data_IF_489522195606
#
_entry.id   IF_489522195606
#
_cell.length_a   1.000
_cell.length_b   1.000
_cell.length_c   1.000
_cell.angle_alpha   90.00
_cell.angle_beta   90.00
_cell.angle_gamma   90.00
#
_symmetry.space_group_name_H-M   'P 1'
#
loop_
_entity.id
_entity.type
_entity.pdbx_description
1 polymer ?
#
# COMPACT_ATOMS: atom_id res chain seq x y z
N UNK A 1 59.91 -10.35 52.09
CA UNK A 1 59.47 -9.66 51.21
C UNK A 1 58.70 -10.18 50.27
N UNK A 2 57.43 -9.08 50.26
CA UNK A 2 56.14 -9.69 49.62
C UNK A 2 55.80 -8.80 48.18
N UNK A 3 56.25 -9.22 47.16
CA UNK A 3 56.06 -8.13 45.92
C UNK A 3 54.52 -8.86 45.50
N UNK A 4 53.20 -8.11 45.53
CA UNK A 4 51.83 -8.34 45.24
C UNK A 4 51.44 -7.21 43.87
N UNK A 5 51.57 -8.38 42.81
CA UNK A 5 50.97 -8.19 41.63
C UNK A 5 49.35 -8.01 41.52
N UNK A 6 49.20 -6.38 41.52
CA UNK A 6 47.98 -6.56 41.01
C UNK A 6 47.89 -6.68 39.84
N UNK A 7 47.25 -7.62 39.17
CA UNK A 7 46.41 -7.94 38.23
C UNK A 7 44.97 -7.04 37.53
N UNK A 8 45.58 -5.63 36.64
CA UNK A 8 44.02 -5.02 36.31
C UNK A 8 43.52 -5.74 35.45
N UNK A 9 42.04 -5.88 35.29
CA UNK A 9 41.17 -6.70 34.85
C UNK A 9 40.91 -5.15 33.85
N UNK A 10 41.05 -5.30 32.57
CA UNK A 10 40.82 -4.54 31.51
C UNK A 10 38.94 -4.98 31.26
N UNK A 11 38.17 -3.78 31.36
CA UNK A 11 36.89 -4.60 31.07
C UNK A 11 36.80 -3.79 29.87
N UNK A 12 36.72 -4.51 28.56
CA UNK A 12 36.59 -4.73 27.44
C UNK A 12 34.75 -4.04 26.77
N UNK A 13 34.38 -3.13 27.17
CA UNK A 13 33.16 -2.70 26.72
C UNK A 13 32.97 -2.91 25.17
N UNK A 14 32.51 -4.23 24.84
CA UNK A 14 31.68 -4.10 23.50
C UNK A 14 30.27 -3.23 23.50
N UNK A 15 30.65 -2.02 22.98
CA UNK A 15 29.69 -1.57 22.18
C UNK A 15 29.06 -2.39 21.30
N UNK A 16 27.83 -2.93 21.41
CA UNK A 16 26.95 -3.73 20.62
C UNK A 16 26.15 -2.29 19.72
N UNK A 17 26.32 -2.06 18.21
CA UNK A 17 26.06 -1.72 17.51
C UNK A 17 24.22 -1.61 17.83
N UNK A 18 23.24 -1.08 18.53
CA UNK A 18 22.13 -0.63 18.54
C UNK A 18 21.88 -0.91 17.34
N UNK A 19 21.17 -1.38 17.15
CA UNK A 19 20.39 -1.78 14.98
C UNK A 19 19.59 -0.14 15.66
N UNK A 20 19.64 0.96 14.87
CA UNK A 20 18.75 2.01 14.75
C UNK A 20 17.80 1.24 13.88
N UNK A 21 16.40 1.42 14.54
CA UNK A 21 15.30 1.37 13.31
C UNK A 21 15.26 1.93 12.56
N UNK A 22 15.90 1.55 11.05
CA UNK A 22 15.56 1.95 10.13
C UNK A 22 14.25 2.53 9.77
N UNK A 23 14.59 4.44 9.75
CA UNK A 23 12.90 4.79 9.44
C UNK A 23 12.54 4.40 8.10
N UNK A 24 10.56 4.77 7.52
CA UNK A 24 10.20 4.15 6.24
C UNK A 24 11.17 5.34 5.52
N UNK A 25 10.78 4.37 4.15
CA UNK A 25 11.46 4.89 3.29
C UNK A 25 10.82 6.12 2.50
N UNK A 26 12.09 7.09 2.02
CA UNK A 26 11.95 9.10 1.33
C UNK A 26 12.58 8.64 0.56
N UNK A 27 12.42 8.95 -0.54
CA UNK A 27 13.12 9.61 -1.79
C UNK A 27 12.46 11.01 -2.19
N UNK A 28 13.36 11.87 -2.80
CA UNK A 28 13.35 13.66 -3.13
C UNK A 28 13.60 13.47 -4.86
N UNK A 29 12.86 14.14 -5.45
CA UNK A 29 13.00 14.29 -6.79
C UNK A 29 12.82 15.70 -6.58
N UNK A 30 13.84 16.61 -7.18
CA UNK A 30 14.49 18.16 -7.22
C UNK A 30 15.46 18.43 -8.61
N UNK A 31 14.83 19.69 -8.88
CA UNK A 31 15.27 20.66 -9.80
C UNK A 31 16.12 21.64 -9.15
N UNK A 32 16.06 22.96 -9.78
CA UNK A 32 16.47 24.11 -9.58
C UNK A 32 15.90 24.85 -8.42
N UNK A 33 14.49 24.73 -8.65
CA UNK A 33 13.62 25.90 -7.90
C UNK A 33 12.64 24.73 -7.34
N UNK A 34 12.46 23.81 -7.86
CA UNK A 34 11.35 22.68 -6.80
C UNK A 34 12.16 21.28 -6.34
N UNK A 35 10.95 21.07 -5.47
CA UNK A 35 11.77 19.84 -4.24
C UNK A 35 10.46 18.81 -4.25
N UNK A 36 10.13 17.77 -4.73
CA UNK A 36 9.01 17.17 -4.18
C UNK A 36 9.52 15.42 -4.06
N UNK A 37 8.92 14.99 -2.53
CA UNK A 37 9.12 14.32 -1.48
C UNK A 37 8.03 12.88 -2.15
N UNK A 38 8.49 11.97 -2.38
CA UNK A 38 7.96 10.73 -2.33
C UNK A 38 7.95 9.66 -1.12
N UNK A 39 6.78 9.36 -0.60
CA UNK A 39 6.77 8.61 0.39
C UNK A 39 5.41 7.71 -0.03
N UNK A 40 6.31 6.24 0.88
CA UNK A 40 5.34 5.26 0.67
C UNK A 40 4.34 5.00 1.93
N UNK A 41 3.00 4.66 1.43
CA UNK A 41 2.23 4.73 2.66
C UNK A 41 1.50 3.38 2.86
N UNK A 42 0.98 2.97 4.06
CA UNK A 42 0.14 1.69 4.24
C UNK A 42 -1.26 2.28 5.21
N UNK A 43 -2.34 1.87 3.82
CA UNK A 43 -3.26 1.96 4.10
C UNK A 43 -4.26 1.40 5.61
N UNK A 44 -3.81 0.11 6.25
CA UNK A 44 -3.99 -0.50 7.41
C UNK A 44 -2.93 -0.65 8.10
N UNK A 45 -3.30 0.36 9.54
CA UNK A 45 -2.39 0.07 10.52
C UNK A 45 -2.85 -0.12 11.70
N UNK A 46 -2.13 -0.76 12.66
CA UNK A 46 -2.56 -0.74 14.12
C UNK A 46 -2.49 0.39 14.59
N UNK A 47 -3.19 0.63 15.78
CA UNK A 47 -3.81 1.85 16.46
C UNK A 47 -2.88 2.65 16.76
N UNK A 48 -1.69 1.94 17.52
CA UNK A 48 -0.62 2.30 18.05
C UNK A 48 0.82 2.36 17.43
N UNK A 49 0.55 2.25 16.03
CA UNK A 49 2.18 2.10 15.03
C UNK A 49 2.57 3.75 15.17
N UNK A 50 3.54 3.68 15.41
CA UNK A 50 4.40 4.91 15.38
C UNK A 50 5.16 4.75 14.18
N UNK A 51 5.57 5.82 13.01
CA UNK A 51 6.26 5.96 11.87
C UNK A 51 6.32 7.34 11.68
N UNK A 52 6.25 8.55 12.80
CA UNK A 52 6.88 10.05 12.37
C UNK A 52 8.51 9.71 13.00
N UNK A 53 9.27 10.40 12.04
CA UNK A 53 10.42 10.91 12.04
C UNK A 53 10.87 11.91 11.39
N UNK A 54 12.00 12.37 12.21
CA UNK A 54 12.20 14.35 12.00
C UNK A 54 12.32 14.54 10.65
N UNK A 55 13.14 13.92 9.30
CA UNK A 55 13.00 14.06 8.09
C UNK A 55 11.69 14.10 7.80
N UNK A 56 11.25 13.23 7.62
CA UNK A 56 9.73 13.20 7.12
C UNK A 56 8.76 14.09 7.64
N UNK A 57 8.47 14.82 8.98
CA UNK A 57 8.15 15.87 9.72
C UNK A 57 8.89 17.18 9.14
N UNK A 58 9.71 17.47 8.69
CA UNK A 58 10.33 18.21 8.08
C UNK A 58 9.62 18.40 6.62
N UNK A 59 9.85 17.29 5.97
CA UNK A 59 9.51 17.25 4.67
C UNK A 59 7.88 17.89 4.68
N UNK A 60 7.05 17.20 5.18
CA UNK A 60 5.88 17.42 5.57
C UNK A 60 5.31 19.05 5.88
N UNK A 61 6.15 19.53 6.57
CA UNK A 61 6.01 20.88 6.67
C UNK A 61 6.23 21.68 6.05
N UNK A 62 7.34 21.43 5.40
CA UNK A 62 8.02 22.37 4.24
C UNK A 62 7.45 22.38 2.82
N UNK A 63 6.49 21.25 2.64
CA UNK A 63 5.47 21.16 1.63
C UNK A 63 4.61 21.84 1.56
N UNK A 64 4.14 22.36 0.33
CA UNK A 64 3.13 23.19 0.03
C UNK A 64 1.53 22.51 0.00
N UNK A 65 1.86 21.69 -1.21
CA UNK A 65 0.78 20.85 -1.16
C UNK A 65 1.05 19.05 -0.95
N UNK A 66 0.25 18.59 -0.83
CA UNK A 66 0.19 17.13 -0.65
C UNK A 66 -0.53 16.51 -1.89
N UNK A 67 -0.35 15.62 -2.39
CA UNK A 67 -0.65 14.52 -3.75
C UNK A 67 -0.60 13.20 -2.96
N UNK A 68 -2.01 12.77 -3.20
CA UNK A 68 -1.92 11.32 -2.70
C UNK A 68 -2.99 10.53 -3.98
N UNK A 69 -2.87 9.45 -3.66
CA UNK A 69 -3.76 8.49 -4.72
C UNK A 69 -5.43 9.05 -4.79
N UNK A 70 -5.92 9.19 -3.50
CA UNK A 70 -7.55 9.58 -3.13
C UNK A 70 -7.78 10.75 -2.58
N UNK A 71 -8.37 11.53 -2.87
CA UNK A 71 -9.38 12.66 -2.19
C UNK A 71 -10.71 12.27 -2.36
N UNK A 72 -11.38 11.97 -3.03
CA UNK A 72 -12.73 11.89 -2.97
C UNK A 72 -13.57 10.13 -2.42
N UNK A 73 -12.54 10.05 -1.28
CA UNK A 73 -12.91 8.91 -0.21
C UNK A 73 -14.48 8.85 0.56
N UNK A 74 -14.90 9.68 0.33
CA UNK A 74 -16.33 9.84 0.96
C UNK A 74 -16.97 8.18 0.48
N UNK A 75 -17.18 7.88 2.17
CA UNK A 75 -17.60 6.47 1.98
C UNK A 75 -19.05 5.86 1.44
N UNK A 76 -20.09 7.20 1.20
CA UNK A 76 -21.22 6.80 0.97
C UNK A 76 -20.88 6.81 -0.63
N UNK A 77 -20.08 7.55 -1.28
CA UNK A 77 -19.72 7.64 -2.85
C UNK A 77 -18.78 6.16 -3.02
N UNK A 78 -17.97 5.78 -2.83
CA UNK A 78 -17.36 4.35 -3.03
C UNK A 78 -18.18 3.29 -2.73
N UNK A 79 -18.86 3.38 -1.72
CA UNK A 79 -20.67 2.30 -1.70
C UNK A 79 -21.56 2.34 -2.50
N UNK A 80 -21.82 3.42 -3.34
CA UNK A 80 -22.81 3.31 -4.67
C UNK A 80 -22.02 3.79 -5.70
N UNK A 81 -20.60 3.47 -5.47
CA UNK A 81 -19.84 3.32 -7.08
C UNK A 81 -19.42 1.54 -6.80
N UNK A 82 -19.38 1.23 -5.69
CA UNK A 82 -18.77 -0.38 -5.35
C UNK A 82 -20.39 -1.02 -5.52
N UNK A 83 -21.63 -0.65 -5.30
CA UNK A 83 -22.92 -1.35 -5.52
C UNK A 83 -22.54 -1.26 -7.39
N UNK A 84 -22.44 -0.27 -7.62
CA UNK A 84 -22.74 -0.11 -9.45
C UNK A 84 -21.87 -1.02 -10.29
N UNK A 85 -20.95 -1.23 -9.68
CA UNK A 85 -19.72 -1.51 -10.63
C UNK A 85 -19.28 -3.11 -9.99
N UNK A 86 -19.73 -3.41 -8.76
CA UNK A 86 -19.23 -4.71 -8.42
C UNK A 86 -20.52 -5.98 -7.63
N UNK A 87 -21.69 -5.30 -8.28
CA UNK A 87 -22.83 -6.40 -8.43
C UNK A 87 -23.00 -6.88 -9.89
N UNK A 88 -23.88 -8.04 -9.18
CA UNK A 88 -24.01 -9.35 -10.64
C UNK A 88 -24.85 -10.58 -10.10
N UNK A 89 -26.11 -9.58 -10.09
CA UNK A 89 -27.42 -10.77 -9.42
C UNK A 89 -27.28 -11.63 -10.52
N UNK A 90 -27.59 -11.18 -11.56
CA UNK A 90 -27.51 -12.35 -12.85
C UNK A 90 -26.68 -13.35 -13.05
N UNK A 91 -25.18 -13.08 -12.43
CA UNK A 91 -24.67 -14.12 -12.34
C UNK A 91 -23.89 -15.22 -11.65
N UNK A 92 -24.73 -15.39 -10.41
CA UNK A 92 -24.58 -16.01 -9.36
C UNK A 92 -22.89 -16.64 -9.79
N UNK A 93 -21.97 -15.98 -8.45
CA UNK A 93 -20.46 -15.78 -8.20
C UNK A 93 -20.32 -17.89 -8.19
N UNK A 94 -21.07 -18.24 -7.12
CA UNK A 94 -20.56 -19.64 -6.95
C UNK A 94 -20.95 -20.71 -8.82
N UNK A 95 -21.61 -20.12 -9.35
CA UNK A 95 -22.17 -20.69 -11.11
C UNK A 95 -21.20 -20.46 -12.22
N UNK A 96 -20.03 -19.84 -11.69
CA UNK A 96 -18.87 -19.35 -12.46
C UNK A 96 -17.96 -20.15 -11.83
N UNK A 97 -17.35 -20.92 -11.12
CA UNK A 97 -16.67 -21.84 -9.87
C UNK A 97 -17.24 -23.58 -10.59
N UNK A 98 -15.71 -24.15 -10.27
CA UNK A 98 -15.76 -25.45 -9.80
C UNK A 98 -16.86 -25.73 -8.30
N UNK A 99 -17.40 -26.83 -8.30
CA UNK A 99 -18.03 -27.50 -7.19
C UNK A 99 -16.72 -27.14 -5.68
N UNK A 100 -16.29 -27.81 -6.43
CA UNK A 100 -15.30 -27.43 -4.67
C UNK A 100 -14.13 -26.13 -4.82
N UNK A 101 -14.48 -25.50 -5.72
CA UNK A 101 -14.04 -23.67 -5.62
C UNK A 101 -15.13 -23.08 -5.30
N UNK A 102 -16.55 -23.13 -5.19
CA UNK A 102 -17.52 -22.81 -4.46
C UNK A 102 -17.68 -23.49 -2.95
N UNK A 103 -17.29 -24.93 -2.67
CA UNK A 103 -17.47 -24.85 -1.65
C UNK A 103 -16.08 -24.75 -0.85
N UNK A 104 -15.07 -24.33 -1.10
CA UNK A 104 -13.65 -23.67 -0.73
C UNK A 104 -14.35 -22.21 -0.11
N UNK A 105 -14.69 -21.07 -1.15
CA UNK A 105 -15.57 -19.75 -1.09
C UNK A 105 -16.31 -19.78 0.00
N UNK A 106 -17.01 -20.83 -0.07
CA UNK A 106 -18.40 -21.16 1.19
C UNK A 106 -17.79 -20.78 2.93
N UNK A 107 -16.60 -21.92 3.10
CA UNK A 107 -15.72 -22.31 4.23
C UNK A 107 -14.76 -20.75 4.49
N UNK A 108 -13.98 -20.17 3.37
CA UNK A 108 -13.56 -19.01 3.66
C UNK A 108 -14.72 -17.85 4.09
N UNK A 109 -15.49 -17.67 3.36
CA UNK A 109 -16.44 -16.68 3.83
C UNK A 109 -17.22 -16.65 5.13
N UNK A 110 -17.38 -17.48 5.71
CA UNK A 110 -17.44 -18.04 7.05
C UNK A 110 -16.76 -17.15 7.74
N UNK A 111 -15.32 -18.43 7.66
CA UNK A 111 -13.56 -18.28 8.42
C UNK A 111 -14.04 -16.83 8.71
N UNK A 112 -13.70 -16.13 7.58
CA UNK A 112 -13.51 -14.60 7.30
C UNK A 112 -14.65 -13.74 8.35
N UNK A 113 -15.88 -14.10 8.13
CA UNK A 113 -16.76 -13.46 9.08
C UNK A 113 -16.99 -12.72 8.24
N UNK A 114 -17.95 -12.73 6.60
CA UNK A 114 -18.17 -11.94 6.04
C UNK A 114 -19.95 -12.15 6.49
N UNK A 115 -20.23 -10.61 6.23
CA UNK A 115 -21.85 -10.65 6.97
C UNK A 115 -22.33 -11.31 5.72
N UNK A 116 -23.23 -12.09 6.37
CA UNK A 116 -24.35 -13.15 5.38
C UNK A 116 -23.49 -14.09 4.47
N UNK A 117 -22.03 -14.14 5.01
CA UNK A 117 -21.75 -15.58 4.45
C UNK A 117 -21.57 -15.53 2.88
N UNK A 118 -21.48 -16.87 2.11
CA UNK A 118 -21.57 -17.11 0.73
C UNK A 118 -22.57 -16.43 -0.08
N UNK A 119 -23.83 -16.32 0.40
CA UNK A 119 -24.82 -15.38 -0.16
C UNK A 119 -24.55 -13.64 -0.35
N UNK A 120 -24.21 -13.56 0.33
CA UNK A 120 -23.47 -12.17 0.17
C UNK A 120 -22.27 -11.66 -1.10
N UNK A 121 -21.29 -13.10 -0.76
CA UNK A 121 -20.64 -13.14 -2.09
C UNK A 121 -21.07 -13.79 -3.63
N UNK A 122 -22.53 -14.17 -3.47
CA UNK A 122 -22.88 -14.89 -4.37
C UNK A 122 -23.57 -13.69 -5.70
N UNK A 123 -23.90 -12.39 -4.89
CA UNK A 123 -24.27 -11.77 -5.86
C UNK A 123 -23.64 -10.65 -6.04
N UNK A 124 -21.87 -10.45 -5.85
CA UNK A 124 -21.03 -10.23 -6.40
C UNK A 124 -20.00 -10.17 -7.98
N UNK A 125 -19.69 -9.41 -8.60
CA UNK A 125 -18.33 -9.73 -9.42
C UNK A 125 -16.79 -10.17 -8.05
N UNK A 126 -16.72 -11.49 -9.50
CA UNK A 126 -15.40 -11.40 -8.67
C UNK A 126 -14.76 -10.45 -8.04
N UNK A 127 -13.97 -9.98 -8.57
CA UNK A 127 -13.35 -9.02 -7.57
C UNK A 127 -13.67 -8.44 -7.06
N UNK A 128 -14.77 -8.15 -6.61
CA UNK A 128 -15.28 -7.16 -5.31
C UNK A 128 -15.29 -8.52 -4.25
N UNK A 129 -15.87 -9.67 -4.99
CA UNK A 129 -15.73 -10.72 -3.54
C UNK A 129 -14.69 -11.34 -3.07
N UNK A 130 -13.21 -10.99 -4.21
CA UNK A 130 -12.26 -11.45 -3.65
C UNK A 130 -11.55 -10.17 -3.17
N UNK A 131 -11.83 -9.04 -3.15
CA UNK A 131 -11.20 -7.86 -1.92
C UNK A 131 -12.38 -7.95 -0.49
N UNK A 132 -13.85 -8.02 -0.69
CA UNK A 132 -14.11 -8.13 0.36
C UNK A 132 -13.56 -9.49 1.37
N UNK A 133 -13.12 -10.90 0.91
CA UNK A 133 -12.50 -12.02 1.58
C UNK A 133 -11.29 -11.62 2.16
N UNK A 134 -10.38 -10.85 1.33
CA UNK A 134 -8.76 -10.25 1.68
C UNK A 134 -9.03 -9.55 2.54
N UNK A 135 -10.25 -8.47 3.12
CA UNK A 135 -10.22 -7.34 3.86
C UNK A 135 -10.55 -7.66 4.94
N UNK A 136 -11.81 -8.24 5.25
CA UNK A 136 -12.54 -9.38 6.27
C UNK A 136 -11.81 -9.69 7.22
N UNK A 137 -10.64 -10.56 6.85
CA UNK A 137 -10.02 -10.93 8.14
C UNK A 137 -8.72 -10.20 8.66
N UNK A 138 -8.62 -9.00 7.89
CA UNK A 138 -7.87 -7.73 8.39
C UNK A 138 -8.25 -6.59 9.51
N UNK A 139 -9.47 -6.60 9.19
CA UNK A 139 -10.62 -5.83 10.08
C UNK A 139 -10.55 -6.57 11.43
N UNK A 140 -11.05 -7.62 11.00
CA UNK A 140 -10.89 -8.78 12.74
C UNK A 140 -9.87 -8.80 13.10
N UNK A 141 -8.75 -8.56 12.65
CA UNK A 141 -7.36 -8.40 13.42
C UNK A 141 -7.11 -6.78 14.05
N UNK A 142 -7.88 -5.87 13.75
CA UNK A 142 -8.05 -4.80 14.33
C UNK A 142 -7.09 -3.94 13.65
N UNK A 143 -6.86 -4.27 12.45
CA UNK A 143 -6.32 -3.01 11.38
C UNK A 143 -7.32 -2.35 11.36
N UNK A 144 -7.34 -0.92 11.20
CA UNK A 144 -8.26 0.14 11.10
C UNK A 144 -7.77 0.83 9.73
N UNK A 145 -8.52 1.34 8.82
CA UNK A 145 -8.21 1.97 8.25
C UNK A 145 -8.23 4.08 7.90
N UNK A 146 -9.00 4.02 9.24
CA UNK A 146 -8.83 5.25 9.77
C UNK A 146 -6.94 5.72 10.54
N UNK A 147 -6.60 4.46 10.72
CA UNK A 147 -5.26 4.50 10.92
C UNK A 147 -4.09 4.85 9.56
N UNK A 148 -4.34 4.59 8.54
CA UNK A 148 -3.83 4.49 7.56
C UNK A 148 -2.94 5.90 7.44
N UNK A 149 -1.73 5.54 6.85
CA UNK A 149 -0.78 6.67 6.68
C UNK A 149 -1.24 7.94 6.00
N UNK A 150 -1.80 7.15 4.53
CA UNK A 150 -2.20 8.34 3.81
C UNK A 150 -3.47 9.31 4.76
N UNK A 151 -3.93 8.77 5.40
CA UNK A 151 -5.25 9.18 5.95
C UNK A 151 -4.68 10.38 7.01
N UNK A 152 -3.48 9.60 7.74
CA UNK A 152 -2.93 10.53 8.96
C UNK A 152 -2.45 11.51 8.12
N UNK A 153 -1.68 11.56 7.06
CA UNK A 153 -0.86 12.72 5.92
C UNK A 153 -1.89 13.97 5.35
N UNK A 154 -3.34 13.44 4.92
CA UNK A 154 -4.47 13.91 4.52
C UNK A 154 -4.80 15.13 5.52
N UNK A 155 -5.00 14.31 7.31
CA UNK A 155 -5.68 15.23 8.07
C UNK A 155 -4.58 16.19 8.80
N UNK A 156 -3.44 16.09 8.39
CA UNK A 156 -2.65 17.07 9.25
C UNK A 156 -2.25 18.35 7.82
N UNK A 157 -2.04 17.96 6.84
CA UNK A 157 -2.09 18.68 5.66
C UNK A 157 -3.67 19.69 5.84
N UNK A 158 -4.49 18.94 6.05
CA UNK A 158 -5.95 20.08 6.16
C UNK A 158 -6.11 20.50 7.17
N UNK A 159 -5.39 20.15 8.57
CA UNK A 159 -5.69 20.96 9.71
C UNK A 159 -4.73 22.34 9.23
N UNK A 160 -3.50 22.24 8.43
CA UNK A 160 -2.74 23.56 8.19
C UNK A 160 -3.28 24.25 7.26
N UNK A 161 -4.93 23.94 6.71
CA UNK A 161 -5.17 24.80 5.54
C UNK A 161 -4.25 24.78 4.35
N UNK A 162 -3.13 23.19 4.39
CA UNK A 162 -2.93 23.18 3.00
C UNK A 162 -3.52 22.32 1.97
N UNK A 163 -3.28 22.51 0.64
CA UNK A 163 -3.91 21.75 -0.52
C UNK A 163 -3.72 20.39 -0.55
N UNK A 164 -4.60 19.96 -0.64
CA UNK A 164 -4.61 17.91 -0.74
C UNK A 164 -5.11 17.75 -1.91
N UNK A 165 -4.22 17.00 -2.71
CA UNK A 165 -4.84 16.90 -4.18
C UNK A 165 -4.50 15.42 -4.69
N UNK A 166 -5.96 14.48 -5.40
CA UNK A 166 -5.81 13.08 -5.47
C UNK A 166 -5.02 12.90 -7.02
N UNK A 167 -3.89 12.44 -7.01
CA UNK A 167 -3.62 11.68 -8.66
C UNK A 167 -4.44 10.96 -9.22
N UNK A 168 -5.71 10.18 -8.50
CA UNK A 168 -7.05 9.95 -9.63
C UNK A 168 -8.04 9.58 -8.49
N UNK A 169 -9.41 9.83 -9.04
CA UNK A 169 -10.59 9.11 -8.57
C UNK A 169 -10.97 7.94 -7.96
N UNK A 170 -11.58 7.95 -7.12
CA UNK A 170 -12.76 6.95 -6.46
C UNK A 170 -12.92 6.03 -8.32
N UNK A 171 -13.48 6.33 -8.88
CA UNK A 171 -14.20 6.37 -9.90
C UNK A 171 -13.00 5.11 -10.91
N UNK A 172 -12.22 6.27 -10.47
CA UNK A 172 -10.35 5.36 -11.90
C UNK A 172 -10.44 4.10 -11.01
N UNK A 173 -10.11 4.50 -9.16
CA UNK A 173 -9.72 3.18 -9.19
C UNK A 173 -10.38 2.06 -9.46
N UNK A 174 -11.43 2.23 -8.71
CA UNK A 174 -12.51 1.21 -8.45
C UNK A 174 -12.79 0.70 -10.12
N UNK A 175 -12.69 1.51 -11.20
CA UNK A 175 -12.44 0.71 -12.83
C UNK A 175 -11.21 0.17 -12.90
N UNK A 176 -9.94 0.20 -12.24
CA UNK A 176 -9.10 -0.84 -12.38
C UNK A 176 -9.44 -2.14 -12.23
N UNK A 177 -10.15 -2.57 -11.11
CA UNK A 177 -10.76 -4.00 -10.84
C UNK A 177 -12.04 -4.30 -12.09
N UNK A 178 -13.15 -3.21 -11.87
CA UNK A 178 -14.31 -3.15 -12.25
C UNK A 178 -14.29 -3.91 -14.19
N UNK A 179 -13.26 -2.89 -14.61
CA UNK A 179 -13.21 -3.26 -16.22
C UNK A 179 -12.19 -4.09 -16.62
N UNK A 180 -11.53 -5.26 -15.86
CA UNK A 180 -10.87 -6.21 -16.00
C UNK A 180 -11.90 -7.43 -16.71
N UNK A 181 -11.20 -8.03 -17.76
CA UNK A 181 -11.53 -9.39 -18.09
C UNK A 181 -12.44 -10.12 -16.89
N UNK A 182 -13.45 -11.24 -17.25
CA UNK A 182 -13.89 -11.85 -16.07
C UNK A 182 -13.00 -12.98 -15.71
N UNK A 183 -11.95 -13.47 -16.93
CA UNK A 183 -11.22 -14.13 -16.07
C UNK A 183 -10.24 -13.87 -15.65
N UNK A 184 -9.84 -12.65 -15.60
CA UNK A 184 -8.98 -12.01 -14.69
C UNK A 184 -9.62 -11.87 -13.05
N UNK A 185 -10.40 -11.36 -13.42
CA UNK A 185 -11.57 -11.24 -12.01
C UNK A 185 -11.58 -12.86 -11.24
N UNK A 186 -12.12 -13.34 -11.67
CA UNK A 186 -11.71 -14.89 -11.82
C UNK A 186 -10.69 -15.30 -11.27
N UNK A 187 -9.66 -14.37 -11.73
CA UNK A 187 -8.01 -15.16 -11.03
C UNK A 187 -7.53 -14.90 -10.11
N UNK A 188 -8.15 -13.31 -10.22
CA UNK A 188 -7.99 -12.54 -8.54
C UNK A 188 -8.49 -13.44 -7.52
N UNK A 189 -9.89 -13.71 -7.60
CA UNK A 189 -11.10 -14.62 -6.48
C UNK A 189 -10.09 -15.79 -5.90
N UNK A 190 -9.26 -16.41 -7.19
CA UNK A 190 -8.50 -17.84 -6.88
C UNK A 190 -7.37 -17.10 -5.81
N UNK A 191 -6.68 -16.11 -6.46
CA UNK A 191 -5.51 -15.82 -5.81
C UNK A 191 -5.97 -15.72 -4.05
N UNK A 192 -7.12 -14.56 -3.95
CA UNK A 192 -7.13 -14.67 -2.67
C UNK A 192 -7.97 -15.13 -2.02
N UNK A 193 -8.51 -16.59 -2.25
CA UNK A 193 -8.47 -17.49 -1.89
C UNK A 193 -7.70 -18.76 -1.13
N UNK A 194 -6.53 -18.71 -2.48
CA UNK A 194 -5.28 -19.27 -1.56
C UNK A 194 -4.86 -18.74 -0.45
N UNK A 195 -4.64 -17.25 -0.71
CA UNK A 195 -4.23 -16.79 0.75
C UNK A 195 -5.09 -16.39 1.16
N UNK A 196 -6.56 -16.58 1.39
CA UNK A 196 -7.20 -16.37 2.65
C UNK A 196 -6.38 -16.68 3.77
N UNK A 197 -5.44 -17.57 4.30
CA UNK A 197 -5.36 -18.18 6.08
C UNK A 197 -3.71 -17.25 5.64
N UNK A 198 -3.24 -16.49 5.04
CA UNK A 198 -2.03 -15.72 5.38
C UNK A 198 -1.83 -14.31 5.59
N UNK A 199 -3.38 -13.56 4.63
CA UNK A 199 -3.63 -12.10 4.52
C UNK A 199 -2.68 -11.15 5.85
N UNK A 200 -3.19 -11.80 7.16
CA UNK A 200 -3.00 -10.69 8.56
C UNK A 200 -1.28 -11.05 8.16
N UNK A 201 -0.53 -12.51 8.28
CA UNK A 201 0.96 -12.55 8.41
C UNK A 201 1.54 -11.73 7.15
N UNK A 202 1.07 -11.90 5.68
CA UNK A 202 1.30 -11.10 4.84
C UNK A 202 1.58 -9.35 5.02
N UNK A 203 0.57 -8.74 5.47
CA UNK A 203 0.41 -7.37 5.72
C UNK A 203 1.34 -7.15 7.49
N UNK A 204 1.20 -7.84 8.23
CA UNK A 204 2.21 -7.88 9.13
C UNK A 204 3.70 -7.57 9.04
N UNK A 205 4.40 -8.80 7.57
CA UNK A 205 5.52 -8.52 7.17
C UNK A 205 5.74 -7.22 6.06
N UNK A 206 4.69 -6.62 5.65
CA UNK A 206 4.43 -5.80 4.65
C UNK A 206 4.87 -4.22 5.46
N UNK A 207 4.08 -4.57 7.09
CA UNK A 207 4.30 -3.02 7.43
C UNK A 207 5.86 -3.26 8.05
N UNK A 208 6.29 -4.60 8.51
CA UNK A 208 7.52 -4.84 9.42
C UNK A 208 8.37 -3.69 7.96
N UNK A 209 8.04 -4.60 7.04
CA UNK A 209 9.84 -4.01 5.76
C UNK A 209 9.45 -2.42 5.78
N UNK A 210 7.85 -1.98 5.36
CA UNK A 210 7.90 -0.71 5.35
C UNK A 210 8.70 0.08 6.36
N UNK A 211 8.74 -0.24 7.59
CA UNK A 211 8.61 0.01 8.69
C UNK A 211 10.80 0.30 8.87
N UNK A 212 10.76 -0.99 8.47
CA UNK A 212 12.49 -0.75 8.19
C UNK A 212 12.98 -0.29 6.79
N UNK A 213 12.17 0.57 6.18
CA UNK A 213 12.47 0.89 5.17
C UNK A 213 12.78 0.25 3.81
N UNK A 214 12.58 -0.90 4.27
CA UNK A 214 13.11 -1.72 3.17
C UNK A 214 12.38 -2.07 1.61
N UNK A 215 12.33 -1.20 0.64
CA UNK A 215 11.08 -1.52 -0.49
C UNK A 215 11.69 -2.50 -1.25
N UNK A 216 12.60 -3.90 -1.24
CA UNK A 216 13.24 -4.93 -1.91
C UNK A 216 12.67 -5.80 -0.99
N UNK A 217 12.08 -6.07 0.25
CA UNK A 217 10.85 -6.76 1.16
C UNK A 217 9.82 -6.67 1.08
N UNK A 218 9.19 -5.06 0.54
CA UNK A 218 7.58 -5.04 0.34
C UNK A 218 7.74 -5.48 -1.17
N UNK A 219 8.68 -5.89 -1.98
CA UNK A 219 8.72 -5.91 -3.56
C UNK A 219 8.11 -7.70 -3.07
N UNK A 220 9.12 -8.11 -2.71
CA UNK A 220 9.46 -10.04 -2.31
C UNK A 220 7.85 -9.89 -1.49
N UNK A 221 7.65 -9.53 -0.37
CA UNK A 221 6.45 -10.00 0.38
C UNK A 221 4.82 -9.64 -0.08
N UNK A 222 4.71 -8.34 -1.32
CA UNK A 222 3.38 -8.17 -1.30
C UNK A 222 2.99 -7.99 -3.10
N UNK A 223 4.57 -8.24 -3.89
CA UNK A 223 4.26 -7.52 -5.09
C UNK A 223 4.98 -8.80 -5.93
N UNK A 224 5.50 -9.55 -6.01
CA UNK A 224 6.11 -10.52 -6.64
C UNK A 224 5.37 -11.59 -7.01
N UNK A 225 4.42 -11.93 -6.28
CA UNK A 225 3.39 -13.47 -6.37
C UNK A 225 3.02 -12.51 -7.58
N UNK A 226 2.33 -11.87 -6.93
CA UNK A 226 1.08 -10.75 -8.29
C UNK A 226 1.86 -10.85 -9.57
N UNK A 227 3.43 -10.37 -9.73
CA UNK A 227 3.85 -10.15 -10.90
C UNK A 227 3.82 -11.52 -11.85
N UNK A 228 4.29 -12.73 -11.09
CA UNK A 228 4.72 -14.04 -11.53
C UNK A 228 3.62 -14.74 -12.21
N UNK A 229 1.84 -14.57 -10.98
CA UNK A 229 1.14 -14.82 -10.97
C UNK A 229 0.21 -14.48 -12.12
N UNK A 230 0.15 -12.75 -11.75
CA UNK A 230 -1.37 -12.61 -12.06
C UNK A 230 -0.66 -11.42 -13.32
N UNK A 231 -0.15 -11.42 -13.86
CA UNK A 231 0.73 -10.49 -14.96
C UNK A 231 -0.43 -9.20 -15.17
N UNK A 232 -1.18 -9.69 -15.63
CA UNK A 232 -2.11 -8.09 -16.32
C UNK A 232 -2.90 -7.55 -14.99
N UNK A 233 -3.40 -8.39 -13.61
CA UNK A 233 -3.88 -7.57 -12.67
C UNK A 233 -2.06 -6.50 -12.22
N UNK A 234 -0.98 -7.21 -11.97
CA UNK A 234 -0.12 -6.33 -12.22
C UNK A 234 0.21 -4.89 -12.84
N UNK A 235 -0.03 -5.38 -14.13
CA UNK A 235 0.39 -3.97 -15.20
C UNK A 235 -0.94 -3.39 -14.48
N UNK A 236 -1.98 -3.66 -14.62
CA UNK A 236 -2.87 -2.75 -14.32
C UNK A 236 -3.01 -1.88 -12.73
N UNK A 237 -2.94 -2.48 -11.86
CA UNK A 237 -2.78 -2.01 -10.37
C UNK A 237 -1.67 -1.06 -10.12
N UNK A 238 -0.39 -1.57 -10.55
CA UNK A 238 1.00 -1.04 -10.35
C UNK A 238 1.65 -0.18 -11.58
N UNK A 239 2.17 -0.88 -13.01
CA UNK A 239 2.96 -0.50 -13.46
C UNK A 239 2.20 0.89 -15.00
N UNK A 240 1.08 0.79 -15.14
CA UNK A 240 0.35 1.93 -15.61
C UNK A 240 0.11 3.18 -14.72
N UNK A 241 -0.09 2.94 -13.51
CA UNK A 241 -0.38 4.11 -12.33
C UNK A 241 1.24 4.24 -12.21
N UNK A 242 1.84 4.15 -11.76
CA UNK A 242 3.13 4.37 -11.94
C UNK A 242 3.89 5.05 -12.70
N UNK A 243 3.61 4.70 -14.43
CA UNK A 243 3.98 5.09 -15.37
C UNK A 243 3.06 6.84 -15.10
N UNK A 244 1.78 6.23 -14.90
CA UNK A 244 1.13 8.19 -15.13
C UNK A 244 1.64 9.19 -13.99
N UNK A 245 1.60 8.45 -13.29
CA UNK A 245 2.14 9.32 -11.75
C UNK A 245 3.67 9.87 -11.91
N UNK A 246 4.55 9.16 -12.83
CA UNK A 246 5.96 9.71 -12.94
C UNK A 246 5.93 10.49 -14.43
N UNK A 247 4.72 10.24 -15.24
CA UNK A 247 4.51 11.76 -16.04
C UNK A 247 4.39 12.65 -15.11
N UNK A 248 2.75 12.57 -14.34
CA UNK A 248 2.49 14.06 -13.68
C UNK A 248 3.55 14.48 -12.80
N UNK A 249 4.56 13.84 -12.23
CA UNK A 249 5.87 14.26 -11.26
C UNK A 249 6.05 14.98 -12.41
N UNK A 250 6.69 14.47 -13.25
CA UNK A 250 8.00 15.33 -14.55
C UNK A 250 6.73 16.71 -14.70
N UNK A 251 5.56 16.71 -14.94
CA UNK A 251 4.98 18.03 -15.00
C UNK A 251 4.86 18.98 -13.79
N UNK A 252 5.39 18.25 -12.34
CA UNK A 252 5.02 18.99 -11.70
C UNK A 252 6.52 19.78 -11.54
N UNK A 253 7.46 19.25 -11.66
CA UNK A 253 8.71 19.92 -11.81
C UNK A 253 8.81 20.88 -12.57
N UNK A 254 7.88 21.35 -13.40
CA UNK A 254 7.67 22.70 -14.15
C UNK A 254 7.41 23.55 -13.21
N UNK A 255 7.29 23.53 -12.27
CA UNK A 255 6.70 24.58 -11.27
C UNK A 255 7.15 24.71 -10.09
N UNK A 256 7.88 25.80 -9.79
CA UNK A 256 8.47 26.08 -8.51
C UNK A 256 7.61 25.47 -7.27
N UNK A 257 8.32 25.23 -6.21
CA UNK A 257 8.11 24.96 -5.19
C UNK A 257 8.19 23.60 -4.19
N UNK A 258 7.42 23.08 -3.04
CA UNK A 258 8.04 22.14 -2.29
C UNK A 258 6.25 21.44 -2.37
N UNK A 259 6.41 19.51 -2.77
CA UNK A 259 5.61 18.91 -2.69
C UNK A 259 6.01 17.86 -2.44
N UNK A 260 4.79 17.05 -1.40
CA UNK A 260 4.51 15.71 -0.92
C UNK A 260 3.84 15.25 -1.85
N UNK A 261 4.34 14.05 -2.04
CA UNK A 261 3.76 12.84 -2.73
C UNK A 261 3.79 11.46 -1.97
N UNK A 262 2.56 11.03 -1.60
CA UNK A 262 2.42 9.93 -0.62
C UNK A 262 1.35 8.98 -1.61
N UNK A 263 2.36 7.76 -1.94
CA UNK A 263 1.19 6.69 -2.41
C UNK A 263 1.10 5.75 -1.66
N UNK A 264 0.47 4.71 -1.76
CA UNK A 264 0.87 3.31 -1.22
C UNK A 264 2.41 2.33 -1.83
N UNK A 265 2.84 1.93 -0.78
CA UNK A 265 4.36 1.70 -0.79
C UNK A 265 4.63 0.65 -1.51
N UNK A 266 3.76 -0.26 -2.29
CA UNK A 266 4.04 -0.70 -2.93
C UNK A 266 4.35 -0.32 -4.74
N UNK A 267 3.98 0.98 -4.77
CA UNK A 267 3.93 1.66 -5.90
C UNK A 267 5.68 2.04 -5.71
N UNK A 268 6.38 2.24 -4.83
CA UNK A 268 7.69 2.67 -4.19
C UNK A 268 8.63 1.80 -4.40
N UNK A 269 8.25 0.14 -4.53
CA UNK A 269 8.94 -0.94 -4.46
C UNK A 269 8.84 -1.57 -5.76
N UNK A 270 10.08 -2.39 -6.36
CA UNK A 270 10.06 -3.46 -7.18
C UNK A 270 10.72 -3.34 -8.42
N UNK A 271 10.85 -3.54 -9.47
CA UNK A 271 11.29 -3.47 -10.95
C UNK A 271 10.22 -2.21 -11.93
N UNK A 272 8.99 -2.00 -11.40
CA UNK A 272 8.36 -0.86 -11.71
C UNK A 272 7.77 -0.06 -11.24
N UNK A 273 8.25 0.56 -9.90
CA UNK A 273 8.02 1.24 -9.55
C UNK A 273 8.27 2.86 -9.67
N UNK A 274 7.46 4.03 -9.22
CA UNK A 274 7.77 5.01 -9.92
C UNK A 274 9.16 5.54 -9.88
N UNK A 275 9.71 5.39 -8.90
CA UNK A 275 11.59 5.69 -9.29
C UNK A 275 11.91 5.45 -10.75
N UNK A 276 11.64 4.11 -10.75
CA UNK A 276 12.09 3.62 -11.99
C UNK A 276 11.26 4.10 -13.45
N UNK A 277 10.86 4.35 -12.94
CA UNK A 277 9.79 4.97 -14.49
C UNK A 277 10.09 6.73 -14.59
N UNK A 278 10.69 7.06 -13.13
CA UNK A 278 11.02 8.36 -13.66
C UNK A 278 12.79 8.62 -14.50
N UNK A 279 13.20 7.62 -14.00
CA UNK A 279 14.59 6.96 -13.96
C UNK A 279 14.43 7.05 -15.73
N UNK A 280 13.40 6.35 -16.15
CA UNK A 280 13.37 6.46 -17.90
C UNK A 280 13.10 7.42 -18.78
N UNK A 281 12.82 7.93 -17.75
CA UNK A 281 12.62 9.72 -18.58
C UNK A 281 13.06 10.72 -18.13
N UNK A 282 14.43 10.00 -17.46
CA UNK A 282 15.40 11.26 -17.07
C UNK A 282 15.37 11.70 -15.81
N UNK A 283 14.71 10.98 -14.94
CA UNK A 283 14.57 12.07 -13.85
C UNK A 283 14.77 11.11 -12.36
N UNK A 284 15.80 11.23 -12.05
CA UNK A 284 16.57 10.56 -10.44
C UNK A 284 15.33 10.84 -9.48
N UNK A 285 14.87 9.95 -8.58
CA UNK A 285 14.61 9.96 -7.25
C UNK A 285 15.65 9.35 -6.31
N UNK A 286 16.31 10.27 -5.54
CA UNK A 286 17.14 9.92 -4.68
C UNK A 286 16.62 9.47 -3.47
N UNK A 287 17.10 8.35 -2.83
CA UNK A 287 16.56 8.49 -1.26
C UNK A 287 17.65 9.28 -0.50
N UNK A 288 16.46 9.46 0.51
CA UNK A 288 17.42 10.18 2.21
C UNK A 288 17.38 9.25 2.69
#
# INVERSE_FOLDING_TARGET
>A
MNRLLARGAIALLLLLPTAALADPALWVVKDADTTIYLFGTVHLMPKDADWHYPMLNRALADSQTLYVELTDDNPANIAGLVLRLGMDTAHPLTSQLSESEAQRLRLLANKAGVPGGIQTLNIMRPWLAALTLSLAPLKNAGMDPEQGVDKQLKGQMTAQHKPVIGLETAEQQIRLLADMPRAVELGLLRSSMRDADKGTIKLGQMIAAWQAGDPDAIDRVGIAEMRAQEPKLYQVMLVQRNQAWAAKIASLLQQPGTIFIAVGAAHLAGPDSVQVQLRKIGIDAVRE
#
